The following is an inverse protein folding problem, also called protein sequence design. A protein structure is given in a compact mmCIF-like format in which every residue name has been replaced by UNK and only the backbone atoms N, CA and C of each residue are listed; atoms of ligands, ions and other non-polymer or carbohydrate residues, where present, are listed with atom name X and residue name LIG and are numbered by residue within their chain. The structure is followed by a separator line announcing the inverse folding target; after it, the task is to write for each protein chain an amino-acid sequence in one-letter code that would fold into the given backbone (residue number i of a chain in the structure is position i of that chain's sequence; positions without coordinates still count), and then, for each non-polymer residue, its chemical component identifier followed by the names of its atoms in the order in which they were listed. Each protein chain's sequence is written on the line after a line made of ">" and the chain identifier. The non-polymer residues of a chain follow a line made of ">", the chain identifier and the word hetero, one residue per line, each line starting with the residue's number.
data_IF_308912092192
#
_entry.id   IF_308912092192
#
_cell.length_a   1.000
_cell.length_b   1.000
_cell.length_c   1.000
_cell.angle_alpha   90.00
_cell.angle_beta   90.00
_cell.angle_gamma   90.00
#
_symmetry.space_group_name_H-M   'P 1'
#
loop_
_entity.id
_entity.type
_entity.pdbx_description
1 polymer ?
#
# COMPACT_ATOMS: atom_id res chain seq x y z
N UNK A 1 19.84 34.95 15.03
CA UNK A 1 18.92 33.71 15.35
C UNK A 1 20.40 32.48 15.30
N UNK A 2 20.54 32.15 14.00
CA UNK A 2 21.37 30.81 14.10
C UNK A 2 22.33 30.91 15.16
N UNK A 3 22.37 31.79 16.20
CA UNK A 3 23.70 31.89 17.02
C UNK A 3 23.12 31.47 18.28
N UNK A 4 21.61 31.35 18.99
CA UNK A 4 20.97 30.82 19.68
C UNK A 4 20.67 29.20 19.59
N UNK A 5 20.74 28.74 18.20
CA UNK A 5 20.48 27.25 18.05
C UNK A 5 21.90 26.35 18.04
N UNK A 6 22.03 25.45 18.42
CA UNK A 6 22.95 24.11 18.20
C UNK A 6 22.33 23.35 16.70
N UNK A 7 23.08 23.04 15.94
CA UNK A 7 22.47 22.62 14.22
C UNK A 7 23.38 21.19 14.54
N UNK A 8 22.52 20.27 14.04
CA UNK A 8 22.96 18.92 14.04
C UNK A 8 22.40 18.01 12.50
N UNK A 9 23.68 17.70 11.98
CA UNK A 9 23.19 17.39 10.48
C UNK A 9 22.70 15.81 11.36
N UNK A 10 21.66 14.68 10.68
CA UNK A 10 20.89 13.96 10.90
C UNK A 10 21.18 13.28 9.28
N UNK A 11 22.03 12.96 9.15
CA UNK A 11 22.15 11.91 7.12
C UNK A 11 21.10 10.60 7.33
N UNK A 12 20.62 10.48 6.28
CA UNK A 12 20.49 8.93 6.25
C UNK A 12 20.65 8.29 6.58
N UNK A 13 19.23 7.31 7.13
CA UNK A 13 19.85 5.88 8.00
C UNK A 13 20.50 4.92 6.54
N UNK A 14 21.37 4.17 7.42
CA UNK A 14 21.87 3.15 6.13
C UNK A 14 20.93 1.98 5.75
N UNK A 15 20.70 1.63 4.89
CA UNK A 15 19.92 0.29 4.46
C UNK A 15 19.95 -0.76 5.26
N UNK A 16 20.90 -1.08 6.02
CA UNK A 16 21.05 -2.20 7.10
C UNK A 16 20.06 -1.55 8.38
N UNK A 17 20.55 -0.34 8.36
CA UNK A 17 19.37 0.27 9.69
C UNK A 17 17.86 0.07 9.52
N UNK A 18 17.65 1.01 8.54
CA UNK A 18 16.34 0.85 7.94
C UNK A 18 15.54 -0.64 7.99
N UNK A 19 16.52 -2.04 7.63
CA UNK A 19 15.60 -2.95 7.37
C UNK A 19 15.81 -3.67 9.18
N UNK A 20 16.85 -3.18 9.78
CA UNK A 20 16.47 -3.38 11.53
C UNK A 20 15.01 -2.59 11.93
N UNK A 21 14.83 -1.51 11.21
CA UNK A 21 13.68 -0.46 12.18
C UNK A 21 12.43 -1.06 11.13
N UNK A 22 12.42 -1.43 10.31
CA UNK A 22 11.24 -1.99 9.73
C UNK A 22 11.27 -3.61 9.91
N UNK A 23 11.87 -4.42 9.99
CA UNK A 23 11.81 -5.73 10.86
C UNK A 23 11.36 -5.76 12.08
N UNK A 24 11.50 -4.90 12.70
CA UNK A 24 11.17 -4.95 14.59
C UNK A 24 9.83 -4.47 14.23
N UNK A 25 9.53 -3.72 13.91
CA UNK A 25 8.14 -2.65 13.51
C UNK A 25 7.04 -3.59 12.91
N UNK A 26 7.20 -4.49 12.14
CA UNK A 26 6.29 -5.16 11.19
C UNK A 26 6.89 -6.85 11.98
N UNK A 27 7.48 -7.11 12.58
CA UNK A 27 7.55 -8.21 14.02
C UNK A 27 6.60 -7.83 14.83
N UNK A 28 6.65 -6.87 15.51
CA UNK A 28 5.92 -6.51 16.72
C UNK A 28 4.74 -6.74 16.18
N UNK A 29 3.78 -6.20 15.47
CA UNK A 29 2.76 -5.92 14.42
C UNK A 29 2.27 -7.66 14.53
N UNK A 30 3.31 -8.43 13.70
CA UNK A 30 2.59 -10.09 13.19
C UNK A 30 2.70 -11.01 14.81
N UNK A 31 3.92 -10.52 15.67
CA UNK A 31 3.42 -11.10 16.68
C UNK A 31 2.85 -10.93 17.87
N UNK A 32 2.45 -9.25 17.36
CA UNK A 32 1.05 -9.50 18.71
C UNK A 32 -0.55 -9.44 18.18
N UNK A 33 -0.28 -10.05 16.79
CA UNK A 33 -1.81 -10.22 15.89
C UNK A 33 -1.23 -11.99 16.12
N UNK A 34 -2.79 -12.58 15.99
CA UNK A 34 -2.53 -13.97 15.58
C UNK A 34 -2.28 -14.75 13.90
N UNK A 35 -1.29 -14.18 13.29
CA UNK A 35 -1.11 -14.41 12.56
C UNK A 35 -0.67 -16.03 12.40
N UNK A 36 -0.42 -16.79 11.17
CA UNK A 36 -0.25 -17.81 10.79
C UNK A 36 1.39 -18.17 10.71
N UNK A 37 1.67 -18.97 10.83
CA UNK A 37 3.59 -19.29 11.43
C UNK A 37 3.56 -19.04 9.69
N UNK A 38 3.00 -19.59 8.61
CA UNK A 38 3.73 -18.71 6.90
C UNK A 38 3.75 -17.18 6.87
N UNK A 39 3.18 -16.57 7.20
CA UNK A 39 2.61 -15.23 7.61
C UNK A 39 3.60 -14.34 8.21
N UNK A 40 4.32 -15.02 9.14
CA UNK A 40 4.94 -14.62 10.52
C UNK A 40 6.62 -14.96 9.95
N UNK A 41 6.97 -15.90 9.27
CA UNK A 41 8.32 -16.70 8.78
C UNK A 41 8.58 -16.15 7.35
N UNK A 42 8.05 -14.93 6.68
CA UNK A 42 7.90 -14.42 5.33
C UNK A 42 8.30 -12.49 5.98
N UNK A 43 8.16 -12.64 7.25
CA UNK A 43 8.79 -11.30 7.63
C UNK A 43 9.74 -10.41 7.09
N UNK A 44 10.93 -11.32 7.11
CA UNK A 44 12.08 -10.54 6.07
C UNK A 44 12.13 -10.92 5.20
N UNK A 45 11.42 -11.63 4.49
CA UNK A 45 11.43 -11.46 2.62
C UNK A 45 10.47 -10.23 2.33
N UNK A 46 9.37 -10.54 3.67
CA UNK A 46 8.48 -8.84 3.55
C UNK A 46 8.82 -7.50 3.41
N UNK A 47 10.23 -7.44 4.45
CA UNK A 47 10.81 -6.41 4.92
C UNK A 47 11.51 -5.59 3.80
N UNK A 48 12.52 -7.06 2.94
CA UNK A 48 13.70 -7.04 2.06
C UNK A 48 12.61 -6.12 0.88
N UNK A 49 11.54 -6.76 0.38
CA UNK A 49 10.58 -6.31 -1.04
C UNK A 49 10.57 -5.27 -0.45
N UNK A 50 10.07 -4.52 0.51
CA UNK A 50 9.62 -2.90 0.84
C UNK A 50 10.69 -2.18 0.91
N UNK A 51 12.10 -2.83 1.10
CA UNK A 51 13.42 -1.89 0.84
C UNK A 51 13.60 -1.86 -0.65
N UNK A 52 14.21 -2.93 -1.40
CA UNK A 52 14.07 -3.22 -2.81
C UNK A 52 13.28 -2.07 -3.53
N UNK A 53 11.86 -2.68 -3.14
CA UNK A 53 10.93 -1.12 -4.39
C UNK A 53 11.10 -0.25 -4.01
N UNK A 54 10.89 0.76 -2.76
CA UNK A 54 11.88 1.89 -2.55
C UNK A 54 12.86 2.36 -2.95
N UNK A 55 13.72 1.48 -2.74
CA UNK A 55 15.20 1.82 -3.63
C UNK A 55 14.90 1.94 -5.08
N UNK A 56 14.23 0.88 -5.71
CA UNK A 56 13.85 0.99 -7.20
C UNK A 56 13.15 2.22 -7.72
N UNK A 57 11.91 2.50 -6.97
CA UNK A 57 11.00 3.61 -7.49
C UNK A 57 12.56 5.04 -7.06
N UNK A 58 13.00 5.01 -6.03
CA UNK A 58 13.96 6.32 -6.06
C UNK A 58 14.49 6.41 -6.67
N UNK A 59 15.18 5.22 -7.45
CA UNK A 59 16.84 5.47 -8.33
C UNK A 59 15.78 5.81 -10.15
N UNK A 60 14.79 4.99 -10.11
CA UNK A 60 14.44 4.82 -11.76
C UNK A 60 13.10 5.81 -12.22
N UNK A 61 12.17 6.11 -11.05
CA UNK A 61 11.52 7.15 -11.26
C UNK A 61 11.77 8.73 -10.13
N UNK A 62 12.91 9.19 -11.29
CA UNK A 62 13.13 10.40 -10.81
C UNK A 62 12.32 11.77 -11.47
N UNK A 63 12.40 12.78 -10.25
CA UNK A 63 11.62 13.96 -10.16
C UNK A 63 12.33 14.85 -11.60
N UNK A 64 11.23 15.36 -12.33
CA UNK A 64 11.65 16.63 -13.19
C UNK A 64 10.67 18.07 -13.46
N UNK A 65 11.50 18.61 -13.78
CA UNK A 65 10.53 20.12 -14.14
C UNK A 65 9.58 19.61 -14.55
N UNK A 66 8.63 18.94 -15.42
CA UNK A 66 7.31 18.50 -15.75
C UNK A 66 6.77 17.41 -14.32
N UNK A 67 7.25 16.72 -13.64
CA UNK A 67 7.34 15.61 -12.60
C UNK A 67 7.95 16.34 -11.13
N UNK A 68 7.36 17.06 -10.99
CA UNK A 68 7.75 17.81 -9.63
C UNK A 68 7.55 16.46 -8.50
N UNK A 69 6.72 16.38 -8.36
CA UNK A 69 5.57 15.15 -7.61
C UNK A 69 6.40 13.96 -7.13
N UNK A 70 7.61 13.54 -8.23
CA UNK A 70 7.83 11.93 -8.42
C UNK A 70 8.99 12.36 -6.79
N UNK A 71 8.72 12.75 -5.87
CA UNK A 71 9.46 13.27 -4.84
C UNK A 71 9.45 11.70 -3.88
N UNK A 72 9.98 11.02 -3.83
CA UNK A 72 10.14 9.22 -2.56
C UNK A 72 10.68 10.11 -1.92
N UNK A 73 10.19 9.82 -0.46
CA UNK A 73 11.68 9.39 0.64
C UNK A 73 10.96 8.60 1.85
N UNK A 74 11.82 8.68 2.87
CA UNK A 74 11.75 7.31 3.97
C UNK A 74 10.16 7.87 4.42
N UNK A 75 9.11 8.51 4.23
CA UNK A 75 7.79 8.43 4.40
C UNK A 75 7.06 7.66 3.99
N UNK A 76 7.30 7.34 2.35
CA UNK A 76 6.90 6.67 1.97
C UNK A 76 6.78 5.45 1.54
N UNK A 77 8.11 4.83 2.33
CA UNK A 77 8.38 3.60 3.27
C UNK A 77 7.61 2.91 4.37
N UNK A 78 7.70 4.69 5.15
CA UNK A 78 6.83 4.15 6.40
C UNK A 78 5.36 4.14 6.09
N UNK A 79 4.85 4.48 5.32
CA UNK A 79 3.07 4.75 5.11
C UNK A 79 3.00 2.90 3.96
N UNK A 80 4.05 2.90 3.32
CA UNK A 80 4.23 1.14 3.28
C UNK A 80 3.96 -0.05 3.76
N UNK A 81 4.51 0.79 5.21
CA UNK A 81 5.04 -0.23 6.59
C UNK A 81 3.38 -0.23 6.89
N UNK A 82 3.25 1.51 6.92
CA UNK A 82 1.81 1.53 8.12
C UNK A 82 0.39 0.67 6.75
N UNK A 83 0.55 0.72 6.07
CA UNK A 83 -0.80 0.09 5.10
C UNK A 83 -0.76 -1.94 5.03
N UNK A 84 0.47 -2.64 5.09
CA UNK A 84 0.97 -3.83 5.42
C UNK A 84 0.57 -3.94 7.14
N UNK A 85 0.41 -3.09 7.96
CA UNK A 85 0.01 -2.98 9.61
C UNK A 85 -1.49 -3.10 9.75
N UNK A 86 -1.94 -2.93 8.26
CA UNK A 86 -3.43 -2.92 8.66
C UNK A 86 -3.87 -4.29 8.19
N UNK A 87 -3.15 -5.26 7.79
CA UNK A 87 -3.40 -6.18 7.62
C UNK A 87 -4.33 -7.19 8.79
N UNK A 88 -5.07 -7.98 8.10
CA UNK A 88 -5.75 -8.64 9.21
C UNK A 88 -5.74 -10.55 9.51
N UNK A 89 -5.28 -10.76 10.26
CA UNK A 89 -4.85 -12.16 10.74
C UNK A 89 -5.70 -13.46 9.69
N UNK A 90 -7.11 -13.13 10.15
CA UNK A 90 -8.35 -14.07 9.64
C UNK A 90 -7.93 -14.01 7.96
N UNK A 91 -7.90 -13.33 7.53
CA UNK A 91 -7.71 -12.90 5.99
C UNK A 91 -6.38 -13.03 5.06
N UNK A 92 -5.14 -12.64 6.01
CA UNK A 92 -3.98 -12.96 5.12
C UNK A 92 -3.23 -13.69 6.31
N UNK A 93 -3.48 -15.47 5.57
CA UNK A 93 -3.26 -16.08 6.16
C UNK A 93 -2.09 -17.24 5.88
N UNK A 94 -1.71 -17.15 4.19
CA UNK A 94 -0.89 -17.59 3.35
C UNK A 94 -0.01 -16.57 2.80
N UNK A 95 1.32 -16.52 2.77
CA UNK A 95 2.39 -15.81 2.03
C UNK A 95 1.71 -15.40 0.84
N UNK A 96 0.86 -15.67 -0.38
CA UNK A 96 0.32 -15.63 -1.69
C UNK A 96 -0.67 -14.20 -1.15
N UNK A 97 -1.45 -14.44 -0.31
CA UNK A 97 -2.36 -13.08 0.04
C UNK A 97 -1.60 -12.26 1.03
N UNK A 98 -0.10 -12.37 1.43
CA UNK A 98 0.31 -11.66 1.91
C UNK A 98 0.90 -10.38 0.99
N UNK A 99 1.53 -11.52 -0.26
CA UNK A 99 2.06 -10.71 -1.46
C UNK A 99 1.33 -10.28 -2.19
N UNK A 100 -0.54 -10.31 -2.75
CA UNK A 100 -1.21 -9.37 -3.05
C UNK A 100 -1.25 -8.12 -2.68
N UNK A 101 -1.43 -8.08 -0.50
CA UNK A 101 -1.55 -7.52 0.10
C UNK A 101 0.02 -6.02 -0.53
N UNK A 102 0.68 -6.87 -0.05
CA UNK A 102 1.81 -5.75 -0.54
C UNK A 102 1.78 -5.44 -1.47
N UNK A 103 1.31 -5.89 -2.88
CA UNK A 103 1.26 -5.47 -4.17
C UNK A 103 0.62 -4.09 -4.04
N UNK A 104 -0.45 -4.50 -3.34
CA UNK A 104 -1.73 -3.19 -3.31
C UNK A 104 -1.43 -1.98 -2.71
N UNK A 105 -0.40 -2.15 -1.56
CA UNK A 105 -0.14 -1.42 -0.99
C UNK A 105 1.20 0.04 -1.38
N UNK A 106 1.67 -0.97 -2.44
CA UNK A 106 3.00 -0.55 -3.32
C UNK A 106 2.48 0.35 -4.05
N UNK A 107 0.87 -0.14 -5.31
CA UNK A 107 0.16 0.84 -5.77
C UNK A 107 0.02 1.82 -5.18
N UNK A 108 -0.55 1.90 -4.33
CA UNK A 108 -1.37 3.07 -3.62
C UNK A 108 0.10 4.42 -3.00
N UNK A 109 0.95 3.43 -2.59
CA UNK A 109 1.86 4.71 -2.20
C UNK A 109 2.77 5.10 -3.30
N UNK A 110 3.33 4.37 -4.19
CA UNK A 110 4.15 4.37 -5.18
C UNK A 110 3.20 4.81 -6.82
N UNK A 111 2.31 4.11 -6.90
CA UNK A 111 1.92 4.34 -8.33
C UNK A 111 0.84 5.37 -8.58
N UNK A 112 0.44 5.80 -7.54
CA UNK A 112 -0.88 6.74 -7.43
C UNK A 112 -0.27 8.20 -7.76
N UNK A 113 1.03 8.46 -7.66
CA UNK A 113 1.61 9.68 -8.04
C UNK A 113 2.25 9.25 -9.25
N UNK A 114 1.98 8.16 -10.04
CA UNK A 114 2.96 8.31 -11.35
C UNK A 114 1.71 8.58 -12.63
N UNK A 115 1.83 9.55 -13.46
CA UNK A 115 1.01 10.12 -14.25
C UNK A 115 1.59 9.66 -16.04
N UNK A 116 2.49 9.22 -16.06
CA UNK A 116 2.98 8.61 -18.28
C UNK A 116 3.07 7.26 -17.99
N UNK A 117 2.40 6.46 -18.59
CA UNK A 117 1.87 5.15 -18.79
C UNK A 117 3.40 4.13 -18.63
N UNK A 118 4.38 4.97 -19.43
CA UNK A 118 6.16 4.50 -19.15
C UNK A 118 6.30 4.01 -17.93
N UNK A 119 6.11 5.04 -16.89
CA UNK A 119 6.46 4.66 -15.73
C UNK A 119 5.56 3.74 -14.91
N UNK A 120 4.59 3.94 -15.60
CA UNK A 120 3.20 2.44 -14.78
C UNK A 120 3.48 1.52 -14.71
N UNK A 121 4.33 1.36 -15.98
CA UNK A 121 4.61 -0.21 -16.92
C UNK A 121 6.00 -0.63 -16.47
N UNK A 122 6.68 0.77 -16.26
CA UNK A 122 7.90 0.38 -15.50
C UNK A 122 8.10 0.14 -14.02
N UNK A 123 7.04 0.77 -13.11
CA UNK A 123 7.04 0.16 -11.69
C UNK A 123 6.09 -0.69 -11.67
N UNK A 124 4.92 -1.40 -12.46
CA UNK A 124 4.94 -2.61 -12.67
C UNK A 124 5.67 -4.28 -12.53
N UNK A 125 6.81 -3.45 -13.45
CA UNK A 125 7.80 -4.40 -14.12
C UNK A 125 8.46 -4.65 -12.63
N UNK A 126 8.95 -3.62 -12.15
CA UNK A 126 9.62 -3.94 -11.05
C UNK A 126 9.13 -4.20 -9.43
N UNK A 127 7.84 -3.87 -9.47
CA UNK A 127 6.85 -4.74 -8.24
C UNK A 127 6.67 -6.12 -9.20
N UNK A 128 6.11 -6.58 -9.94
CA UNK A 128 6.18 -8.15 -10.41
C UNK A 128 7.64 -9.13 -10.03
N UNK A 129 8.92 -8.30 -10.61
CA UNK A 129 10.09 -9.06 -10.65
C UNK A 129 10.82 -8.68 -8.98
N UNK A 130 10.52 -8.05 -8.23
CA UNK A 130 10.41 -8.13 -6.96
C UNK A 130 9.61 -9.19 -5.87
N UNK A 131 8.01 -9.08 -6.50
CA UNK A 131 7.74 -10.53 -5.71
C UNK A 131 8.05 -11.58 -6.71
N UNK A 132 7.92 -11.70 -7.37
CA UNK A 132 8.76 -13.23 -8.08
C UNK A 132 9.98 -13.63 -7.47
N UNK A 133 11.05 -12.30 -7.22
CA UNK A 133 12.01 -13.00 -6.68
C UNK A 133 12.50 -13.19 -5.72
N UNK A 134 11.62 -12.81 -4.42
CA UNK A 134 11.44 -12.80 -3.18
C UNK A 134 10.40 -13.59 -2.53
N UNK A 135 9.23 -13.97 -2.93
CA UNK A 135 8.13 -14.69 -2.67
C UNK A 135 7.80 -16.12 -3.61
N UNK A 136 8.88 -16.35 -4.55
CA UNK A 136 8.48 -17.31 -5.26
C UNK A 136 7.49 -17.75 -5.86
N UNK A 137 6.49 -16.22 -6.12
CA UNK A 137 4.89 -16.45 -6.78
C UNK A 137 5.33 -16.22 -8.15
N UNK A 138 4.97 -16.51 -8.80
CA UNK A 138 4.04 -15.35 -10.73
C UNK A 138 3.28 -14.86 -9.83
N UNK A 139 3.63 -13.09 -10.52
CA UNK A 139 3.00 -12.01 -9.89
C UNK A 139 2.78 -11.39 -11.03
N UNK A 140 1.18 -11.79 -11.71
CA UNK A 140 1.18 -11.02 -13.18
C UNK A 140 0.26 -9.63 -12.63
N UNK A 141 1.37 -9.06 -13.34
CA UNK A 141 0.66 -7.32 -13.41
C UNK A 141 -0.20 -7.19 -14.47
N UNK A 142 -0.17 -7.37 -15.76
CA UNK A 142 -0.66 -7.43 -16.70
C UNK A 142 -2.06 -7.49 -16.62
N UNK A 143 -3.19 -7.96 -15.96
CA UNK A 143 -4.39 -8.01 -15.75
C UNK A 143 -5.05 -7.06 -15.10
N UNK A 144 -3.99 -6.01 -14.39
CA UNK A 144 -4.72 -5.00 -12.86
C UNK A 144 -4.87 -3.88 -13.75
N UNK A 145 -4.67 -3.45 -14.82
CA UNK A 145 -5.84 -2.59 -15.72
C UNK A 145 -7.20 -3.06 -15.80
N UNK A 146 -7.57 -4.45 -15.91
CA UNK A 146 -8.77 -4.54 -16.16
C UNK A 146 -9.14 -5.06 -15.09
N UNK A 147 -8.74 -5.65 -14.09
CA UNK A 147 -9.31 -6.04 -12.56
C UNK A 147 -7.91 -5.96 -11.17
N UNK A 148 -8.49 -4.71 -10.95
CA UNK A 148 -7.46 -4.21 -9.88
C UNK A 148 -7.12 -5.02 -9.21
N UNK A 149 -6.26 -4.97 -8.42
CA UNK A 149 -6.27 -5.53 -6.82
C UNK A 149 -7.04 -4.17 -5.83
N UNK A 150 -7.99 -5.00 -4.76
CA UNK A 150 -8.73 -4.32 -4.42
C UNK A 150 -8.79 -4.94 -2.99
N UNK A 151 -8.33 -3.62 -1.52
CA UNK A 151 -8.68 -3.68 -0.34
C UNK A 151 -9.53 -3.03 0.06
N UNK A 152 -10.13 -3.38 0.84
CA UNK A 152 -10.98 -2.38 2.00
C UNK A 152 -11.28 -3.27 3.52
N UNK A 153 -11.84 -1.89 4.26
CA UNK A 153 -11.64 -2.16 5.70
C UNK A 153 -13.50 -1.71 6.03
N UNK A 154 -14.16 -1.67 5.15
CA UNK A 154 -15.50 -1.35 5.24
C UNK A 154 -16.63 -2.08 5.11
N UNK A 155 -16.57 -3.16 5.07
CA UNK A 155 -17.31 -3.65 4.14
C UNK A 155 -18.25 -4.64 5.22
N UNK A 156 -17.48 -4.61 6.34
CA UNK A 156 -18.66 -5.19 7.47
C UNK A 156 -18.74 -3.55 8.18
N UNK A 157 -19.30 -3.24 9.24
CA UNK A 157 -20.04 -2.58 10.11
C UNK A 157 -19.13 -3.00 11.76
N UNK A 158 -19.57 -3.94 11.92
CA UNK A 158 -19.13 -4.35 13.18
C UNK A 158 -17.73 -4.28 13.39
N UNK A 159 -17.04 -4.71 12.18
CA UNK A 159 -15.42 -5.33 12.30
C UNK A 159 -14.97 -4.29 11.42
N UNK A 160 -14.14 -3.67 11.46
CA UNK A 160 -13.09 -2.95 10.12
C UNK A 160 -11.68 -3.79 9.76
N UNK A 161 -12.12 -4.87 9.17
CA UNK A 161 -11.16 -6.09 8.67
C UNK A 161 -10.78 -5.44 7.25
N UNK A 162 -9.12 -5.44 7.06
CA UNK A 162 -8.75 -5.09 5.88
C UNK A 162 -8.77 -6.22 5.14
N UNK A 163 -9.60 -6.53 4.15
CA UNK A 163 -9.68 -7.91 3.00
C UNK A 163 -9.90 -7.31 1.50
N UNK A 164 -9.02 -8.43 0.93
CA UNK A 164 -9.08 -8.21 -0.84
C UNK A 164 -10.83 -8.60 -1.31
N UNK A 165 -10.82 -7.98 -2.06
CA UNK A 165 -12.41 -7.92 -3.03
C UNK A 165 -12.22 -8.36 -4.19
N UNK A 166 -12.89 -9.42 -4.59
CA UNK A 166 -12.83 -10.05 -5.93
C UNK A 166 -13.96 -9.04 -7.16
N UNK A 167 -14.73 -8.24 -6.25
CA UNK A 167 -15.51 -7.39 -7.82
C UNK A 167 -15.63 -6.08 -6.82
N UNK A 168 -15.39 -4.76 -6.77
CA UNK A 168 -15.70 -3.43 -6.62
C UNK A 168 -17.89 -3.21 -6.97
N UNK A 169 -17.72 -4.36 -7.43
CA UNK A 169 -19.84 -3.70 -7.15
C UNK A 169 -20.32 -4.57 -6.19
N UNK A 170 -19.40 -5.16 -4.89
CA UNK A 170 -19.32 -5.44 -3.08
C UNK A 170 -19.65 -4.18 -2.86
N UNK A 171 -18.98 -3.34 -3.10
CA UNK A 171 -18.93 -2.02 -2.49
C UNK A 171 -20.22 -1.14 -2.38
N UNK A 172 -20.59 -1.16 -3.79
CA UNK A 172 -21.86 -0.44 -4.49
C UNK A 172 -22.53 -0.19 -3.12
N UNK A 173 -23.50 -0.81 -2.62
CA UNK A 173 -24.82 -0.82 -1.97
C UNK A 173 -24.49 -0.15 -0.81
N UNK A 174 -23.55 -0.36 -0.04
CA UNK A 174 -23.16 0.14 1.13
C UNK A 174 -22.76 1.69 0.78
N UNK A 175 -21.68 1.72 -0.22
CA UNK A 175 -21.23 3.47 -0.61
C UNK A 175 -22.44 4.05 -0.66
N UNK A 176 -23.71 3.33 -0.73
CA UNK A 176 -24.99 3.88 -1.47
C UNK A 176 -25.47 4.25 -0.13
N UNK A 177 -25.84 3.36 1.07
CA UNK A 177 -26.19 3.23 2.54
C UNK A 177 -25.70 4.51 3.13
N UNK A 178 -23.55 4.43 3.28
CA UNK A 178 -23.52 5.44 3.51
C UNK A 178 -23.80 7.47 3.50
N UNK A 179 -23.80 7.35 2.03
CA UNK A 179 -24.13 8.28 1.30
C UNK A 179 -25.77 9.26 1.27
N UNK A 180 -26.49 8.15 1.82
CA UNK A 180 -28.06 8.19 2.23
C UNK A 180 -28.06 8.73 3.63
N UNK A 181 -27.26 8.41 4.16
CA UNK A 181 -26.79 8.29 6.20
C UNK A 181 -26.57 9.78 6.06
N UNK A 182 -25.48 10.12 5.20
CA UNK A 182 -24.96 11.68 4.80
C UNK A 182 -25.79 12.66 4.48
N UNK A 183 -26.57 12.34 3.53
CA UNK A 183 -28.08 12.90 3.00
C UNK A 183 -28.59 13.30 4.29
N UNK A 184 -29.08 12.58 4.96
CA UNK A 184 -30.29 12.85 6.32
C UNK A 184 -29.41 13.80 7.41
N UNK A 185 -28.30 13.35 7.72
CA UNK A 185 -27.33 13.95 8.60
C UNK A 185 -27.10 15.37 8.58
N UNK A 186 -28.30 15.71 7.18
CA UNK A 186 -28.00 17.40 7.32
C UNK A 186 -26.50 18.08 6.46
N UNK A 187 -25.32 17.10 6.29
CA UNK A 187 -24.44 17.52 5.47
C UNK A 187 -25.24 17.38 3.89
N UNK A 188 -24.50 18.48 3.29
CA UNK A 188 -24.81 18.54 1.90
C UNK A 188 -25.35 17.40 0.99
N UNK A 189 -26.13 17.76 0.18
CA UNK A 189 -26.84 16.79 -0.49
C UNK A 189 -25.86 16.35 -1.61
N UNK A 190 -25.18 14.96 -0.96
CA UNK A 190 -24.34 14.36 -2.25
C UNK A 190 -25.29 13.30 -3.29
N UNK A 191 -25.23 13.36 -4.68
CA UNK A 191 -25.78 12.28 -4.91
C UNK A 191 -24.56 11.98 -6.49
N UNK A 192 -23.71 10.79 -5.37
CA UNK A 192 -22.36 10.11 -6.55
C UNK A 192 -23.69 9.25 -6.98
N UNK A 193 -22.62 9.13 -8.62
CA UNK A 193 -22.88 7.87 -8.76
C UNK A 193 -21.73 6.94 -8.83
N UNK A 194 -21.42 5.46 -8.03
CA UNK A 194 -20.65 5.05 -7.84
C UNK A 194 -20.29 3.83 -9.34
N UNK A 195 -19.65 4.05 -10.05
CA UNK A 195 -19.10 3.51 -11.02
C UNK A 195 -17.68 2.79 -11.07
N UNK A 196 -16.95 2.08 -11.43
CA UNK A 196 -15.63 0.86 -11.41
C UNK A 196 -14.32 2.16 -10.86
N UNK A 197 -14.36 3.15 -11.68
CA UNK A 197 -13.19 3.98 -10.93
C UNK A 197 -13.49 4.66 -9.93
N UNK A 198 -15.09 5.49 -9.64
CA UNK A 198 -14.90 5.67 -8.56
C UNK A 198 -15.00 4.60 -7.39
N UNK A 199 -15.46 3.95 -7.44
CA UNK A 199 -15.16 2.46 -6.28
C UNK A 199 -13.63 2.53 -5.83
N UNK A 200 -12.87 2.24 -7.02
CA UNK A 200 -11.68 1.92 -6.64
C UNK A 200 -10.48 3.57 -5.92
N UNK A 201 -11.23 4.42 -6.76
CA UNK A 201 -10.76 5.89 -5.80
C UNK A 201 -11.09 5.74 -4.11
N UNK A 202 -12.49 5.32 -3.89
CA UNK A 202 -12.66 5.32 -2.60
C UNK A 202 -12.08 4.16 -1.48
N UNK A 203 -11.25 3.49 -2.39
CA UNK A 203 -11.10 2.38 -1.61
C UNK A 203 -9.45 2.61 -1.54
N UNK A 204 -8.34 3.48 -2.59
CA UNK A 204 -7.55 3.76 -1.73
C UNK A 204 -7.47 4.61 -1.02
#
# INVERSE_FOLDING_TARGET
>A
LLQSFSIFALPDPAAKQLFHIYTVRLGRFFTNKDFSVDVKSSLYILVSCCLVIYYRVCNNILPTPSKVHYIFNLRDLAKLAQGLMQASPSHITTQDRLALLFGHECLRVFCDRLVTNNDIELFYKHLSLTVSQYFKITFDTTSWNEHPLLFCNFLKTDEKLYQQLNDWKQCCPLLLDYQLRCNLSGQSSLKMVFFKEAVEHVLR
#
